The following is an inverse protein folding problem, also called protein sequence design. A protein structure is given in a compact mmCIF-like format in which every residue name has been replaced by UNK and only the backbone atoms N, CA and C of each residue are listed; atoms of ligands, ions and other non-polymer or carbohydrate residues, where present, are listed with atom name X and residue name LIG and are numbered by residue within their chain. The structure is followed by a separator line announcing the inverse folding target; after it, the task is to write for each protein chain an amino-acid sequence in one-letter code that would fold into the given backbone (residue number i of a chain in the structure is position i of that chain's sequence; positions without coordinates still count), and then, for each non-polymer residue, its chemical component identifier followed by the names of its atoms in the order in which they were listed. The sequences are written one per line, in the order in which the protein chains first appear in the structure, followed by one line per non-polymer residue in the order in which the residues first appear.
data_IF_391881723594
#
_entry.id   IF_391881723594
#
_cell.length_a   1.000
_cell.length_b   1.000
_cell.length_c   1.000
_cell.angle_alpha   90.00
_cell.angle_beta   90.00
_cell.angle_gamma   90.00
#
_symmetry.space_group_name_H-M   'P 1'
#
loop_
_entity.id
_entity.type
_entity.pdbx_description
1 polymer ?
#
# COMPACT_ATOMS: atom_id res chain seq x y z
N UNK A 1 -13.62 -0.60 57.55
CA UNK A 1 -13.08 1.14 56.79
C UNK A 1 -12.04 0.85 55.73
N UNK A 2 -10.83 0.52 56.14
CA UNK A 2 -9.36 0.52 55.49
C UNK A 2 -9.77 -0.42 54.51
N UNK A 3 -9.75 -1.77 54.62
CA UNK A 3 -10.81 -2.81 53.62
C UNK A 3 -11.31 -2.42 52.57
N UNK A 4 -12.25 -1.42 52.64
CA UNK A 4 -13.38 -0.68 51.99
C UNK A 4 -12.58 -0.05 50.77
N UNK A 5 -11.48 0.99 51.42
CA UNK A 5 -10.69 1.98 50.61
C UNK A 5 -9.81 1.07 49.69
N UNK A 6 -9.09 -0.37 50.31
CA UNK A 6 -7.91 -0.78 49.30
C UNK A 6 -8.97 -1.25 48.26
N UNK A 7 -9.95 -1.88 48.50
CA UNK A 7 -10.53 -2.23 47.54
C UNK A 7 -11.53 -1.70 46.32
N UNK A 8 -11.55 -0.65 46.86
CA UNK A 8 -12.36 0.71 45.82
C UNK A 8 -10.90 1.39 44.93
N UNK A 9 -9.96 1.72 45.76
CA UNK A 9 -8.31 1.70 45.08
C UNK A 9 -7.83 0.74 43.81
N UNK A 10 -7.89 -0.49 44.36
CA UNK A 10 -7.37 -1.56 43.51
C UNK A 10 -8.32 -1.72 42.21
N UNK A 11 -9.82 -1.54 42.50
CA UNK A 11 -10.37 -1.32 41.58
C UNK A 11 -10.64 0.26 40.23
N UNK A 12 -10.51 1.06 40.80
CA UNK A 12 -9.89 2.32 40.70
C UNK A 12 -8.94 2.16 39.62
N UNK A 13 -7.56 1.69 39.94
CA UNK A 13 -6.48 1.03 39.22
C UNK A 13 -6.99 0.27 38.08
N UNK A 14 -7.77 -0.78 38.30
CA UNK A 14 -7.87 -1.54 37.22
C UNK A 14 -8.47 -1.04 36.13
N UNK A 15 -9.87 -0.59 36.33
CA UNK A 15 -10.34 0.38 35.22
C UNK A 15 -9.36 1.21 34.40
N UNK A 16 -8.81 2.60 35.55
CA UNK A 16 -7.61 3.31 34.65
C UNK A 16 -6.79 2.46 33.50
N UNK A 17 -6.03 1.35 34.37
CA UNK A 17 -5.59 0.38 33.33
C UNK A 17 -5.77 -0.23 32.31
N UNK A 18 -7.49 -0.93 32.26
CA UNK A 18 -8.04 -0.87 31.06
C UNK A 18 -8.30 -0.09 29.89
N UNK A 19 -8.81 1.12 30.62
CA UNK A 19 -8.84 2.06 29.85
C UNK A 19 -7.64 2.69 28.98
N UNK A 20 -6.28 2.33 29.91
CA UNK A 20 -5.21 2.75 28.93
C UNK A 20 -5.36 1.90 27.81
N UNK A 21 -5.07 0.49 27.80
CA UNK A 21 -4.73 -0.24 26.87
C UNK A 21 -5.53 -0.19 26.12
N UNK A 22 -7.11 0.08 26.05
CA UNK A 22 -8.22 0.50 25.22
C UNK A 22 -7.79 1.22 24.27
N UNK A 23 -7.39 2.61 25.03
CA UNK A 23 -6.98 3.70 24.35
C UNK A 23 -6.08 3.58 23.52
N UNK A 24 -4.51 2.97 23.40
CA UNK A 24 -3.38 2.57 23.22
C UNK A 24 -3.82 1.57 21.94
N UNK A 25 -4.42 0.50 21.94
CA UNK A 25 -5.65 -0.59 21.02
C UNK A 25 -5.90 0.30 19.57
N UNK A 26 -6.83 1.24 20.14
CA UNK A 26 -7.75 2.25 19.15
C UNK A 26 -6.23 2.87 18.33
N UNK A 27 -5.41 3.58 19.29
CA UNK A 27 -4.45 4.14 18.63
C UNK A 27 -3.81 3.54 17.63
N UNK A 28 -3.43 2.22 18.08
CA UNK A 28 -2.12 1.65 16.91
C UNK A 28 -2.99 1.33 15.66
N UNK A 29 -4.52 0.88 16.10
CA UNK A 29 -5.28 0.48 14.75
C UNK A 29 -5.44 2.01 13.92
N UNK A 30 -6.06 3.10 14.45
CA UNK A 30 -5.71 4.42 13.59
C UNK A 30 -4.25 4.60 13.24
N UNK A 31 -3.28 4.37 13.49
CA UNK A 31 -1.83 4.60 13.17
C UNK A 31 -1.47 3.53 11.71
N UNK A 32 -2.08 2.79 11.91
CA UNK A 32 -2.13 1.24 10.60
C UNK A 32 -2.98 1.91 9.75
N UNK A 33 -4.58 2.27 10.05
CA UNK A 33 -4.82 3.02 8.96
C UNK A 33 -4.69 4.37 8.24
N UNK A 34 -3.70 5.27 8.74
CA UNK A 34 -2.88 6.69 8.07
C UNK A 34 -2.40 5.66 7.42
N UNK A 35 -1.35 5.07 7.65
CA UNK A 35 -0.52 4.58 7.20
C UNK A 35 -0.66 4.20 5.69
N UNK A 36 -1.61 3.10 5.68
CA UNK A 36 -2.55 2.53 4.55
C UNK A 36 -2.88 2.91 3.16
N UNK A 37 -3.42 4.35 4.24
CA UNK A 37 -3.84 6.03 3.02
C UNK A 37 -2.56 6.24 2.52
N UNK A 38 -1.80 6.50 3.14
CA UNK A 38 -0.21 6.31 2.63
C UNK A 38 0.31 6.15 1.41
N UNK A 39 0.16 5.04 2.01
CA UNK A 39 0.51 3.80 1.56
C UNK A 39 -0.14 4.33 -0.29
N UNK A 40 -1.53 4.02 -0.15
CA UNK A 40 -2.50 4.04 -1.18
C UNK A 40 -2.33 5.40 -2.03
N UNK A 41 -2.18 6.74 -1.78
CA UNK A 41 -1.87 8.17 -2.33
C UNK A 41 -0.43 7.54 -3.46
N UNK A 42 0.53 6.76 -2.67
CA UNK A 42 1.40 6.28 -3.46
C UNK A 42 1.77 5.77 -4.39
N UNK A 43 0.81 4.29 -4.29
CA UNK A 43 0.64 3.97 -5.51
C UNK A 43 -0.30 4.57 -6.45
N UNK A 44 -1.09 5.15 -6.14
CA UNK A 44 -2.15 5.82 -6.70
C UNK A 44 -1.15 6.60 -8.05
N UNK A 45 -0.36 7.36 -7.11
CA UNK A 45 0.59 8.56 -7.81
C UNK A 45 1.70 7.85 -9.05
N UNK A 46 2.05 6.66 -8.66
CA UNK A 46 2.62 5.84 -9.76
C UNK A 46 2.52 5.04 -10.90
N UNK A 47 1.06 4.75 -10.62
CA UNK A 47 -0.63 4.33 -11.53
C UNK A 47 -0.47 5.28 -12.40
N UNK A 48 -0.73 6.84 -12.24
CA UNK A 48 -1.26 7.85 -12.82
C UNK A 48 0.04 8.50 -13.56
N UNK A 49 1.28 8.01 -13.45
CA UNK A 49 2.46 8.34 -14.30
C UNK A 49 2.85 7.17 -15.29
N UNK A 50 2.32 5.70 -14.94
CA UNK A 50 3.19 4.71 -16.04
C UNK A 50 2.04 5.02 -17.39
N UNK A 51 0.82 5.51 -17.68
CA UNK A 51 0.84 6.05 -18.95
C UNK A 51 1.91 6.84 -19.70
N UNK A 52 1.99 8.10 -18.51
CA UNK A 52 3.12 8.93 -20.10
C UNK A 52 4.18 8.36 -19.87
N UNK A 53 4.50 7.44 -19.34
CA UNK A 53 5.80 6.80 -19.12
C UNK A 53 6.24 5.83 -20.50
N UNK A 54 4.81 4.89 -20.50
CA UNK A 54 4.73 4.08 -21.92
C UNK A 54 4.41 5.19 -22.92
N UNK A 55 3.51 6.10 -22.65
CA UNK A 55 3.58 6.96 -24.37
C UNK A 55 4.99 7.08 -24.64
N UNK A 56 5.81 7.84 -23.73
CA UNK A 56 7.01 8.19 -24.11
C UNK A 56 8.02 7.19 -24.82
N UNK A 57 7.78 6.13 -23.87
CA UNK A 57 8.41 4.75 -24.51
C UNK A 57 8.22 4.26 -25.71
N UNK A 58 6.77 4.27 -26.02
CA UNK A 58 6.54 4.07 -27.59
C UNK A 58 6.90 4.57 -28.90
N UNK A 59 7.13 6.16 -28.25
CA UNK A 59 7.89 6.97 -29.42
C UNK A 59 9.02 6.10 -29.58
N UNK A 60 9.70 5.78 -29.35
CA UNK A 60 11.28 4.96 -29.20
C UNK A 60 11.27 3.63 -29.66
N UNK A 61 10.67 2.70 -28.81
CA UNK A 61 10.10 0.87 -28.91
C UNK A 61 8.67 1.25 -29.71
N UNK A 62 8.41 1.71 -31.19
CA UNK A 62 7.55 1.31 -31.99
C UNK A 62 6.81 -0.34 -32.27
N UNK A 63 8.38 -1.16 -32.07
CA UNK A 63 7.87 -2.37 -32.77
C UNK A 63 8.01 -3.20 -31.20
N UNK A 64 7.85 -2.86 -29.80
CA UNK A 64 7.86 -4.08 -28.76
C UNK A 64 6.08 -3.36 -28.15
N UNK A 65 5.24 -3.47 -28.86
CA UNK A 65 4.18 -3.71 -28.82
C UNK A 65 3.30 -4.60 -27.46
N UNK A 66 4.22 -5.95 -27.42
CA UNK A 66 3.73 -7.17 -26.39
C UNK A 66 3.91 -6.50 -25.42
N UNK A 67 5.16 -6.04 -25.10
CA UNK A 67 6.00 -5.43 -23.52
C UNK A 67 5.22 -4.41 -22.98
N UNK A 68 4.57 -3.34 -24.00
CA UNK A 68 3.81 -2.27 -23.72
C UNK A 68 2.60 -2.74 -23.24
N UNK A 69 2.03 -3.36 -23.83
CA UNK A 69 0.78 -4.22 -23.45
C UNK A 69 1.16 -4.70 -22.09
N UNK A 70 1.85 -5.65 -22.28
CA UNK A 70 1.84 -6.03 -20.80
C UNK A 70 1.86 -5.13 -19.35
N UNK A 71 2.49 -3.83 -19.77
CA UNK A 71 2.78 -2.87 -18.98
C UNK A 71 1.30 -2.35 -18.47
N UNK A 72 0.46 -2.36 -19.30
CA UNK A 72 -0.80 -1.76 -19.45
C UNK A 72 -1.46 -2.39 -18.58
N UNK A 73 -1.78 -3.77 -18.61
CA UNK A 73 -2.06 -4.79 -18.24
C UNK A 73 -2.27 -5.15 -16.98
N UNK A 74 -0.66 -5.18 -16.31
CA UNK A 74 -0.41 -5.28 -15.39
C UNK A 74 -0.77 -4.06 -14.36
N UNK A 75 -1.03 -2.77 -14.56
CA UNK A 75 -0.94 -1.42 -14.28
C UNK A 75 -2.32 -1.67 -13.87
N UNK A 76 -3.66 -2.10 -14.85
CA UNK A 76 -4.77 -2.55 -15.07
C UNK A 76 -5.44 -3.01 -13.83
N UNK A 77 -4.49 -3.96 -13.65
CA UNK A 77 -4.51 -5.52 -12.78
C UNK A 77 -4.30 -4.75 -11.24
N UNK A 78 -3.05 -3.69 -11.20
CA UNK A 78 -2.72 -3.21 -10.02
C UNK A 78 -4.05 -1.64 -9.29
N UNK A 79 -4.34 -0.90 -10.61
CA UNK A 79 -5.42 -0.22 -10.01
C UNK A 79 -6.32 -0.61 -9.42
N UNK A 80 -6.89 -1.64 -10.42
CA UNK A 80 -8.35 -2.49 -9.25
C UNK A 80 -8.62 -3.09 -8.38
N UNK A 81 -7.10 -3.58 -7.95
CA UNK A 81 -6.82 -4.29 -6.69
C UNK A 81 -7.38 -3.34 -5.52
N UNK A 82 -8.90 -4.02 -4.70
CA UNK A 82 -8.94 -3.71 -3.32
C UNK A 82 -9.32 -4.29 -2.36
N UNK A 83 -8.00 -5.11 -2.16
CA UNK A 83 -8.14 -6.94 -1.45
C UNK A 83 -7.23 -6.53 -0.08
N UNK A 84 -6.66 -7.25 0.38
CA UNK A 84 -5.99 -7.27 1.28
C UNK A 84 -4.40 -7.12 0.94
N UNK A 85 -4.05 -5.98 1.96
CA UNK A 85 -2.69 -5.59 1.62
C UNK A 85 -1.54 -6.90 0.58
N UNK A 86 -1.69 -7.92 1.25
CA UNK A 86 -0.99 -8.79 0.61
C UNK A 86 -1.00 -8.93 -0.82
N UNK A 87 -2.77 -9.57 -1.23
CA UNK A 87 -3.23 -9.46 -2.77
C UNK A 87 -2.92 -7.98 -3.34
N UNK A 88 -2.63 -6.85 -2.69
CA UNK A 88 -2.03 -5.65 -3.87
C UNK A 88 -0.81 -5.99 -3.70
N UNK A 89 0.24 -6.17 -2.55
CA UNK A 89 1.52 -6.35 -2.63
C UNK A 89 2.10 -7.27 -4.08
N UNK A 90 1.08 -8.44 -4.37
CA UNK A 90 1.52 -9.08 -5.37
C UNK A 90 1.03 -9.01 -6.35
N UNK A 91 0.33 -8.22 -6.60
CA UNK A 91 -0.26 -7.23 -8.01
C UNK A 91 0.61 -6.27 -8.33
N UNK A 92 1.12 -5.54 -7.67
CA UNK A 92 2.45 -4.30 -6.97
C UNK A 92 3.57 -5.62 -8.10
N UNK A 93 3.89 -6.61 -7.45
CA UNK A 93 5.27 -7.44 -7.39
C UNK A 93 4.75 -7.46 -9.48
N UNK A 94 4.15 -8.37 -9.81
CA UNK A 94 3.69 -8.27 -11.41
C UNK A 94 4.11 -6.85 -11.75
N UNK A 95 3.64 -5.84 -11.94
CA UNK A 95 3.65 -4.75 -12.45
C UNK A 95 5.30 -4.33 -12.17
N UNK A 96 5.97 -4.54 -11.28
CA UNK A 96 7.19 -3.84 -11.24
C UNK A 96 8.03 -4.84 -12.00
N UNK A 97 7.02 -6.16 -12.27
CA UNK A 97 8.10 -7.23 -12.96
C UNK A 97 7.96 -6.71 -14.58
N UNK A 98 6.80 -6.36 -14.91
CA UNK A 98 6.56 -5.61 -16.51
C UNK A 98 7.65 -4.27 -16.51
N UNK A 99 7.51 -3.44 -15.51
CA UNK A 99 8.58 -2.31 -16.09
C UNK A 99 9.71 -2.59 -15.91
N UNK A 100 10.14 -3.62 -14.93
CA UNK A 100 11.88 -4.11 -15.80
C UNK A 100 11.85 -4.67 -17.18
N UNK A 101 10.83 -5.26 -17.79
CA UNK A 101 11.27 -5.78 -19.06
C UNK A 101 11.28 -4.44 -19.67
N UNK A 102 10.37 -3.31 -19.64
CA UNK A 102 10.21 -1.89 -20.08
C UNK A 102 11.91 -1.79 -20.12
N UNK A 103 11.92 -1.60 -19.12
CA UNK A 103 13.39 -0.85 -18.95
C UNK A 103 14.47 -1.37 -19.80
N UNK A 104 14.47 -2.81 -19.47
CA UNK A 104 15.41 -3.70 -20.83
C UNK A 104 15.08 -3.00 -22.06
N UNK A 105 14.02 -2.85 -22.60
CA UNK A 105 13.80 -2.48 -23.95
C UNK A 105 14.30 -0.97 -23.85
N UNK A 106 13.86 -0.33 -23.54
CA UNK A 106 14.60 1.24 -23.05
C UNK A 106 16.15 1.24 -23.24
N UNK A 107 16.58 0.37 -22.92
CA UNK A 107 18.23 0.27 -22.73
C UNK A 107 18.55 -0.43 -24.10
N UNK A 108 17.92 -1.21 -25.03
CA UNK A 108 18.16 -1.54 -26.41
C UNK A 108 17.99 -0.58 -27.50
N UNK A 109 17.21 0.40 -26.83
CA UNK A 109 17.06 1.59 -28.24
C UNK A 109 17.39 3.16 -27.16
N UNK A 110 18.92 3.56 -26.57
CA UNK A 110 19.53 4.50 -26.56
C UNK A 110 18.72 5.50 -27.18
#
# INVERSE_FOLDING_TARGET
MTIVYVVIALAAFALIWAIGIYNGLIRARQHVKESWSAIDTELKRRYDLIPNLVETVKGYATHEADTLEAVVQARNTAVASKGSPDQQAQDENVLVGALRQLFAVVEAYP
#
